data_IF_227224170877
#
_entry.id   IF_227224170877
#
_cell.length_a   1.000
_cell.length_b   1.000
_cell.length_c   1.000
_cell.angle_alpha   90.00
_cell.angle_beta   90.00
_cell.angle_gamma   90.00
#
_symmetry.space_group_name_H-M   'P 1'
#
loop_
_entity.id
_entity.type
_entity.pdbx_description
1 polymer ?
#
# COMPACT_ATOMS: atom_id res chain seq x y z
N UNK A 1 -13.47 -58.41 -77.41
CA UNK A 1 -12.04 -57.82 -77.28
C UNK A 1 -12.04 -56.38 -76.92
N UNK A 2 -11.29 -56.32 -75.41
CA UNK A 2 -11.46 -54.83 -74.91
C UNK A 2 -10.61 -53.77 -75.59
N UNK A 3 -11.44 -53.28 -75.92
CA UNK A 3 -10.34 -51.52 -76.88
C UNK A 3 -9.26 -51.11 -75.78
N UNK A 4 -8.44 -50.96 -76.91
CA UNK A 4 -7.02 -50.54 -76.25
C UNK A 4 -7.80 -49.25 -75.35
N UNK A 5 -8.43 -48.04 -76.02
CA UNK A 5 -8.38 -47.27 -75.35
C UNK A 5 -9.65 -47.55 -73.91
N UNK A 6 -10.14 -48.07 -73.65
CA UNK A 6 -10.82 -48.99 -72.11
C UNK A 6 -9.69 -49.45 -71.65
N UNK A 7 -9.14 -50.64 -72.11
CA UNK A 7 -7.56 -50.81 -71.27
C UNK A 7 -7.17 -49.30 -70.73
N UNK A 8 -6.66 -48.47 -71.46
CA UNK A 8 -5.81 -47.27 -71.30
C UNK A 8 -6.61 -46.58 -70.37
N UNK A 9 -8.24 -45.65 -70.29
CA UNK A 9 -8.65 -45.42 -69.13
C UNK A 9 -8.84 -45.97 -67.90
N UNK A 10 -9.01 -47.25 -67.83
CA UNK A 10 -9.29 -48.15 -67.07
C UNK A 10 -7.81 -48.14 -66.12
N UNK A 11 -6.93 -48.15 -66.61
CA UNK A 11 -5.75 -48.52 -66.15
C UNK A 11 -4.67 -46.80 -65.84
N UNK A 12 -5.69 -45.31 -66.04
CA UNK A 12 -5.95 -44.29 -65.61
C UNK A 12 -6.34 -44.20 -64.47
N UNK A 13 -7.22 -44.90 -64.02
CA UNK A 13 -8.63 -44.91 -63.12
C UNK A 13 -8.08 -45.52 -61.74
N UNK A 14 -7.41 -46.47 -62.23
CA UNK A 14 -7.14 -47.57 -61.63
C UNK A 14 -5.74 -46.60 -60.49
N UNK A 15 -4.81 -45.99 -60.97
CA UNK A 15 -3.63 -44.90 -60.82
C UNK A 15 -3.91 -44.21 -60.30
N UNK A 16 -5.34 -43.24 -60.59
CA UNK A 16 -5.30 -42.25 -59.96
C UNK A 16 -6.13 -42.51 -58.55
N UNK A 17 -6.70 -43.39 -58.70
CA UNK A 17 -7.34 -44.45 -57.09
C UNK A 17 -6.14 -44.87 -56.39
N UNK A 18 -5.17 -45.34 -56.66
CA UNK A 18 -3.77 -45.96 -55.56
C UNK A 18 -3.57 -44.69 -55.02
N UNK A 19 -3.07 -43.48 -56.01
CA UNK A 19 -2.69 -42.05 -55.92
C UNK A 19 -3.58 -41.76 -54.34
N UNK A 20 -4.67 -41.30 -54.40
CA UNK A 20 -6.00 -40.78 -53.65
C UNK A 20 -5.54 -41.64 -52.76
N UNK A 21 -5.12 -42.98 -52.17
CA UNK A 21 -5.32 -43.73 -51.33
C UNK A 21 -4.32 -43.59 -50.22
N UNK A 22 -3.14 -42.90 -50.65
CA UNK A 22 -2.35 -42.59 -50.02
C UNK A 22 -2.09 -41.28 -48.87
N UNK A 23 -3.66 -40.73 -48.95
CA UNK A 23 -3.80 -40.14 -47.82
C UNK A 23 -4.66 -40.18 -46.86
N UNK A 24 -5.37 -40.38 -45.82
CA UNK A 24 -5.83 -40.71 -45.08
C UNK A 24 -7.07 -39.41 -45.07
N UNK A 25 -8.51 -39.79 -45.06
CA UNK A 25 -9.60 -38.74 -45.25
C UNK A 25 -10.78 -38.81 -44.27
N UNK A 26 -10.08 -38.71 -42.91
CA UNK A 26 -10.65 -38.67 -41.66
C UNK A 26 -9.84 -38.05 -40.16
N UNK A 27 -10.43 -38.10 -38.68
CA UNK A 27 -9.76 -38.01 -38.22
C UNK A 27 -9.76 -39.07 -36.83
N UNK A 28 -9.91 -39.99 -37.05
CA UNK A 28 -9.76 -41.53 -36.73
C UNK A 28 -9.13 -42.50 -37.02
N UNK A 29 -8.45 -42.22 -38.08
CA UNK A 29 -7.23 -43.11 -38.10
C UNK A 29 -6.45 -43.29 -37.33
N UNK A 30 -5.47 -44.14 -37.21
CA UNK A 30 -4.05 -43.85 -36.31
C UNK A 30 -2.63 -44.64 -36.92
N UNK A 31 -2.83 -44.25 -38.54
CA UNK A 31 -2.02 -44.92 -39.57
C UNK A 31 -0.73 -43.43 -38.81
N UNK A 32 0.43 -44.19 -39.07
CA UNK A 32 1.70 -43.45 -38.58
C UNK A 32 2.67 -43.08 -39.85
N UNK A 33 1.90 -43.62 -40.97
CA UNK A 33 2.64 -43.82 -42.25
C UNK A 33 2.40 -42.86 -43.45
N UNK A 34 0.33 -42.77 -43.55
CA UNK A 34 0.17 -42.42 -44.22
C UNK A 34 -0.33 -41.14 -43.72
N UNK A 35 0.05 -39.35 -44.86
CA UNK A 35 -0.73 -38.32 -44.30
C UNK A 35 -1.61 -37.71 -44.80
N UNK A 36 -2.18 -36.77 -43.58
CA UNK A 36 -3.40 -36.76 -43.89
C UNK A 36 -3.85 -35.89 -45.03
N UNK A 37 -5.23 -35.63 -45.30
CA UNK A 37 -5.81 -35.14 -46.62
C UNK A 37 -5.54 -33.40 -46.42
N UNK A 38 -5.48 -32.66 -47.26
CA UNK A 38 -5.14 -31.07 -47.49
C UNK A 38 -6.81 -30.74 -46.25
N UNK A 39 -7.81 -31.30 -46.86
CA UNK A 39 -9.38 -31.05 -46.10
C UNK A 39 -9.24 -31.64 -44.71
N UNK A 40 -9.04 -32.80 -44.12
CA UNK A 40 -8.93 -32.92 -42.75
C UNK A 40 -8.07 -32.22 -42.38
N UNK A 41 -6.77 -32.13 -42.56
CA UNK A 41 -5.61 -31.24 -41.89
C UNK A 41 -6.11 -29.97 -42.21
N UNK A 42 -7.25 -29.24 -42.86
CA UNK A 42 -7.57 -28.00 -42.31
C UNK A 42 -8.66 -27.81 -41.40
N UNK A 43 -9.33 -29.28 -41.35
CA UNK A 43 -10.90 -29.58 -40.47
C UNK A 43 -9.84 -29.62 -39.06
N UNK A 44 -8.52 -30.10 -39.13
CA UNK A 44 -8.25 -30.12 -37.44
C UNK A 44 -7.51 -28.67 -37.44
N UNK A 45 -7.02 -28.43 -38.22
CA UNK A 45 -6.28 -26.96 -37.83
C UNK A 45 -7.64 -25.88 -37.16
N UNK A 46 -8.75 -25.53 -38.11
CA UNK A 46 -9.88 -25.24 -37.41
C UNK A 46 -10.54 -25.87 -35.86
N UNK A 47 -10.47 -26.83 -35.26
CA UNK A 47 -10.20 -27.19 -34.59
C UNK A 47 -9.45 -26.76 -33.58
N UNK A 48 -8.22 -26.86 -33.61
CA UNK A 48 -7.09 -26.47 -32.61
C UNK A 48 -7.49 -25.33 -32.53
N UNK A 49 -7.55 -24.24 -33.67
CA UNK A 49 -8.11 -22.91 -33.50
C UNK A 49 -9.30 -22.58 -32.69
N UNK A 50 -10.36 -23.27 -32.51
CA UNK A 50 -11.26 -23.19 -31.68
C UNK A 50 -10.76 -23.57 -30.18
N UNK A 51 -9.68 -24.19 -29.80
CA UNK A 51 -9.57 -24.78 -28.65
C UNK A 51 -8.48 -23.89 -27.66
N UNK A 52 -8.19 -23.37 -28.87
CA UNK A 52 -6.84 -22.70 -28.82
C UNK A 52 -6.61 -20.93 -29.11
N UNK A 53 -7.47 -20.51 -29.07
CA UNK A 53 -7.60 -19.38 -30.40
C UNK A 53 -6.68 -18.53 -29.55
N UNK A 54 -6.40 -16.87 -30.97
CA UNK A 54 -5.65 -16.06 -30.32
C UNK A 54 -6.35 -15.42 -29.49
N UNK A 55 -5.23 -14.86 -28.29
CA UNK A 55 -5.96 -14.64 -26.86
C UNK A 55 -6.39 -15.49 -25.39
N UNK A 56 -6.35 -16.20 -26.35
CA UNK A 56 -6.24 -17.73 -25.29
C UNK A 56 -5.40 -17.38 -24.11
N UNK A 57 -5.51 -17.36 -22.66
CA UNK A 57 -4.78 -17.49 -22.09
C UNK A 57 -4.92 -18.69 -20.90
N UNK A 58 -3.54 -19.41 -20.56
CA UNK A 58 -3.63 -19.98 -19.41
C UNK A 58 -2.28 -20.26 -18.48
N UNK A 59 -2.59 -20.80 -17.24
CA UNK A 59 -1.71 -20.62 -16.51
C UNK A 59 -1.05 -22.24 -16.68
N UNK A 60 0.12 -21.90 -16.02
CA UNK A 60 1.07 -22.92 -15.98
C UNK A 60 2.25 -23.09 -14.55
N UNK A 61 2.24 -24.33 -14.24
CA UNK A 61 3.41 -24.31 -12.75
C UNK A 61 3.73 -26.08 -12.75
N UNK A 62 4.96 -26.56 -12.72
CA UNK A 62 6.24 -27.27 -12.45
C UNK A 62 5.78 -27.70 -11.18
N UNK A 63 5.77 -27.01 -10.26
CA UNK A 63 5.66 -26.72 -8.77
C UNK A 63 4.67 -27.06 -7.92
N UNK A 64 4.57 -27.97 -7.10
CA UNK A 64 3.91 -27.78 -5.38
C UNK A 64 3.79 -26.47 -4.99
N UNK A 65 3.18 -25.69 -4.08
CA UNK A 65 2.89 -25.24 -2.94
C UNK A 65 4.21 -25.42 -2.12
N UNK A 66 4.04 -27.06 -1.69
CA UNK A 66 5.17 -27.05 -0.98
C UNK A 66 6.31 -26.85 -1.22
N UNK A 67 7.20 -26.36 -2.90
CA UNK A 67 8.11 -26.72 -3.31
C UNK A 67 8.54 -27.81 -4.03
N UNK A 68 8.35 -28.87 -3.86
CA UNK A 68 8.09 -30.21 -4.97
C UNK A 68 8.04 -30.13 -6.02
N UNK A 69 8.88 -30.39 -7.18
CA UNK A 69 8.53 -30.29 -8.43
C UNK A 69 7.89 -31.52 -9.20
N UNK A 70 6.70 -31.22 -9.97
CA UNK A 70 6.26 -31.71 -10.75
C UNK A 70 7.06 -32.59 -12.42
N UNK A 71 6.56 -33.82 -12.49
CA UNK A 71 6.94 -34.45 -13.45
C UNK A 71 6.00 -34.13 -14.51
N UNK A 72 6.28 -32.28 -14.80
CA UNK A 72 5.60 -31.78 -16.05
C UNK A 72 6.42 -31.05 -16.79
N UNK A 73 5.97 -30.97 -18.00
CA UNK A 73 6.84 -30.07 -19.22
C UNK A 73 7.38 -28.91 -18.70
N UNK A 74 8.93 -28.76 -19.22
CA UNK A 74 9.40 -26.73 -18.75
C UNK A 74 8.46 -26.49 -19.74
N UNK A 75 7.98 -25.14 -19.50
CA UNK A 75 7.05 -23.95 -20.23
C UNK A 75 7.54 -22.22 -19.58
N UNK A 76 9.08 -22.51 -19.73
CA UNK A 76 9.70 -21.28 -19.17
C UNK A 76 9.60 -20.01 -20.23
N UNK A 77 9.78 -20.30 -21.24
CA UNK A 77 9.69 -19.46 -22.68
C UNK A 77 8.99 -19.78 -23.95
N UNK A 78 9.14 -18.69 -24.66
CA UNK A 78 8.12 -18.88 -25.56
C UNK A 78 8.34 -20.14 -26.33
N UNK A 79 9.23 -20.13 -27.09
CA UNK A 79 9.83 -21.42 -28.03
C UNK A 79 9.39 -22.93 -26.94
N UNK A 80 9.67 -23.11 -25.64
CA UNK A 80 9.00 -24.27 -24.88
C UNK A 80 7.26 -24.32 -25.26
N UNK A 81 6.93 -23.18 -24.98
CA UNK A 81 5.37 -22.95 -25.10
C UNK A 81 5.16 -23.59 -26.87
N UNK A 82 5.15 -23.24 -27.59
CA UNK A 82 5.20 -23.17 -29.22
C UNK A 82 6.01 -24.99 -29.49
N UNK A 83 6.61 -24.54 -28.74
CA UNK A 83 7.00 -26.38 -29.48
C UNK A 83 6.23 -27.45 -28.21
N UNK A 84 5.79 -27.01 -27.09
CA UNK A 84 4.61 -28.18 -26.73
C UNK A 84 3.47 -27.81 -27.39
N UNK A 85 3.05 -26.98 -27.87
CA UNK A 85 1.47 -26.76 -28.21
C UNK A 85 1.94 -27.37 -30.16
N UNK A 86 2.81 -27.03 -30.40
CA UNK A 86 3.42 -27.39 -32.06
C UNK A 86 2.90 -26.53 -32.32
N UNK A 87 2.36 -25.29 -32.29
CA UNK A 87 1.78 -23.84 -32.82
C UNK A 87 1.61 -22.62 -32.43
N UNK A 88 1.59 -21.49 -33.13
CA UNK A 88 1.36 -20.17 -32.30
C UNK A 88 2.55 -19.72 -32.01
N UNK A 89 2.31 -18.16 -31.74
CA UNK A 89 3.32 -17.73 -31.20
C UNK A 89 2.59 -16.98 -29.37
N UNK A 90 3.74 -16.63 -28.78
CA UNK A 90 2.94 -17.33 -27.44
C UNK A 90 4.09 -15.55 -26.63
N UNK A 91 3.42 -15.20 -25.83
CA UNK A 91 3.37 -14.24 -24.42
C UNK A 91 3.11 -14.13 -23.46
N UNK A 92 4.07 -13.93 -22.63
CA UNK A 92 4.29 -14.04 -20.78
C UNK A 92 3.54 -12.58 -20.02
N UNK A 93 2.77 -13.28 -19.49
CA UNK A 93 1.78 -12.23 -18.92
C UNK A 93 2.59 -12.26 -17.19
N UNK A 94 3.61 -11.06 -17.22
CA UNK A 94 3.94 -10.74 -15.53
C UNK A 94 3.80 -9.80 -15.01
N UNK A 95 3.61 -10.38 -13.59
CA UNK A 95 3.63 -9.39 -12.28
C UNK A 95 1.92 -8.36 -12.36
N UNK A 96 1.19 -9.49 -12.69
CA UNK A 96 -0.21 -9.20 -12.92
C UNK A 96 -1.48 -10.26 -12.69
N UNK A 97 -2.68 -9.78 -11.83
CA UNK A 97 -3.65 -10.59 -11.63
C UNK A 97 -4.34 -10.78 -12.43
N UNK A 98 -5.32 -12.14 -12.89
CA UNK A 98 -6.23 -12.13 -13.60
C UNK A 98 -7.26 -11.36 -13.21
N UNK A 99 -8.15 -10.18 -13.42
CA UNK A 99 -8.92 -9.44 -13.18
C UNK A 99 -10.24 -9.27 -14.32
N UNK A 100 -11.45 -10.10 -13.92
CA UNK A 100 -12.51 -9.82 -14.81
C UNK A 100 -13.39 -8.98 -14.82
N UNK A 101 -12.94 -7.65 -15.42
CA UNK A 101 -13.39 -6.05 -15.50
C UNK A 101 -14.34 -5.67 -16.34
N UNK A 102 -15.10 -4.48 -16.98
CA UNK A 102 -16.11 -4.44 -17.64
C UNK A 102 -15.13 -3.96 -18.91
N UNK A 103 -13.79 -3.70 -19.00
CA UNK A 103 -13.09 -3.54 -19.78
C UNK A 103 -11.48 -4.58 -19.83
N UNK A 104 -11.69 -5.25 -21.22
CA UNK A 104 -10.46 -6.11 -21.31
C UNK A 104 -8.94 -5.32 -21.82
N UNK A 105 -8.02 -5.93 -21.14
CA UNK A 105 -6.76 -5.26 -21.34
C UNK A 105 -6.75 -4.01 -20.76
N UNK A 106 -7.16 -3.72 -19.50
CA UNK A 106 -7.11 -2.78 -18.54
C UNK A 106 -6.13 -3.16 -17.66
N UNK A 107 -5.26 -2.36 -17.49
CA UNK A 107 -3.92 -2.42 -16.42
C UNK A 107 -4.01 -1.47 -14.94
N UNK A 108 -3.83 -2.23 -14.18
CA UNK A 108 -3.54 -1.33 -12.77
C UNK A 108 -3.46 -2.00 -11.46
N UNK A 109 -3.11 -1.84 -10.54
CA UNK A 109 -3.03 -2.30 -9.33
C UNK A 109 -1.41 -1.75 -8.59
N UNK A 110 -1.05 -1.50 -7.44
CA UNK A 110 0.48 -1.39 -6.90
C UNK A 110 0.71 -2.67 -5.87
N UNK A 111 1.65 -2.79 -6.19
CA UNK A 111 2.33 -4.09 -4.60
C UNK A 111 2.22 -3.42 -3.55
N UNK A 112 2.62 -2.14 -3.55
CA UNK A 112 2.84 -1.55 -2.01
C UNK A 112 1.93 -0.31 -1.95
N UNK A 113 1.25 -0.16 -1.01
CA UNK A 113 0.87 1.38 -0.85
C UNK A 113 1.27 2.27 0.05
N UNK A 114 1.59 3.39 0.05
CA UNK A 114 2.26 4.08 1.24
C UNK A 114 1.07 5.55 1.68
N UNK A 115 0.73 5.11 2.90
CA UNK A 115 -0.57 6.24 3.57
C UNK A 115 0.12 7.76 3.13
N UNK A 116 -0.97 8.67 2.48
CA UNK A 116 -0.74 10.15 2.70
C UNK A 116 -1.48 10.56 3.83
N UNK A 117 -1.42 11.72 4.38
CA UNK A 117 -2.67 12.06 5.29
C UNK A 117 -3.92 12.14 4.87
N UNK A 118 -4.43 12.22 3.44
CA UNK A 118 -5.69 12.23 2.71
C UNK A 118 -6.07 10.72 3.34
N UNK A 119 -5.52 9.41 3.68
CA UNK A 119 -5.98 8.21 3.99
C UNK A 119 -6.08 8.38 5.15
N UNK A 120 -5.59 9.21 6.21
CA UNK A 120 -6.08 8.59 7.34
C UNK A 120 -7.44 9.59 7.47
N UNK A 121 -8.07 8.67 8.91
CA UNK A 121 -9.30 9.03 9.34
C UNK A 121 -9.34 10.13 10.48
N UNK A 122 -10.25 10.97 9.91
CA UNK A 122 -10.46 12.53 11.27
C UNK A 122 -10.23 11.38 12.74
N UNK A 123 -9.69 12.50 13.28
CA UNK A 123 -8.90 12.08 14.94
C UNK A 123 -8.88 13.60 15.14
N UNK A 124 -8.97 13.21 16.69
CA UNK A 124 -8.90 14.73 17.61
C UNK A 124 -7.95 14.05 18.47
N UNK A 125 -7.22 15.31 19.39
CA UNK A 125 -6.88 15.21 20.41
C UNK A 125 -6.99 16.05 21.22
N UNK A 126 -7.58 15.38 23.01
CA UNK A 126 -7.86 16.04 23.86
C UNK A 126 -6.80 16.79 24.29
N UNK A 127 -6.64 17.59 25.01
CA UNK A 127 -5.89 18.75 25.80
C UNK A 127 -6.36 18.74 26.95
N UNK A 128 -6.54 17.88 28.50
CA UNK A 128 -7.32 18.57 29.21
C UNK A 128 -6.99 20.16 29.72
N UNK A 129 -7.89 20.52 30.16
CA UNK A 129 -8.00 22.12 30.61
C UNK A 129 -6.83 22.54 31.31
N UNK A 130 -5.53 23.29 31.21
CA UNK A 130 -4.35 23.65 31.86
C UNK A 130 -5.01 23.50 33.18
N UNK A 131 -4.23 23.76 34.60
CA UNK A 131 -5.16 23.66 35.76
C UNK A 131 -3.73 24.54 36.47
N UNK A 132 -3.50 25.26 37.39
CA UNK A 132 -2.16 25.37 37.78
C UNK A 132 -2.81 26.51 39.15
N UNK A 133 -2.48 26.63 40.06
CA UNK A 133 -3.29 27.37 41.19
C UNK A 133 -1.65 27.82 41.67
N UNK A 134 -1.44 28.93 42.48
CA UNK A 134 -0.02 29.15 43.68
C UNK A 134 -1.16 29.29 44.94
N UNK A 135 0.01 28.16 45.60
CA UNK A 135 -0.69 27.88 46.90
C UNK A 135 -0.31 28.94 47.86
N UNK A 136 0.66 29.82 47.64
CA UNK A 136 1.21 31.11 48.70
C UNK A 136 0.79 32.34 47.93
N UNK A 137 0.72 32.96 49.13
CA UNK A 137 0.34 34.71 48.71
C UNK A 137 2.04 34.87 48.81
N UNK A 138 2.16 35.93 47.91
CA UNK A 138 4.04 36.05 47.38
C UNK A 138 4.72 36.74 48.83
N UNK A 139 5.63 35.88 49.39
CA UNK A 139 6.16 36.93 50.43
C UNK A 139 7.05 38.20 50.48
N UNK A 140 6.12 39.23 50.97
CA UNK A 140 6.58 40.61 50.78
C UNK A 140 7.17 40.99 52.49
N UNK A 141 7.93 42.10 52.44
CA UNK A 141 8.03 42.71 53.50
C UNK A 141 7.70 44.36 53.32
N UNK A 142 7.50 44.75 54.75
CA UNK A 142 7.17 46.46 54.61
C UNK A 142 8.73 46.71 55.76
N UNK A 143 9.29 48.27 55.50
CA UNK A 143 9.89 48.68 56.36
C UNK A 143 9.57 49.96 56.59
N UNK A 144 8.89 50.21 57.51
CA UNK A 144 8.93 51.36 58.27
C UNK A 144 9.89 51.97 59.07
N UNK A 145 10.50 52.80 58.18
CA UNK A 145 12.08 53.67 58.95
C UNK A 145 11.04 55.31 59.97
N UNK A 146 11.84 55.16 61.07
CA UNK A 146 10.94 56.07 61.75
C UNK A 146 12.17 57.34 61.37
N UNK A 147 12.17 58.86 61.12
CA UNK A 147 12.79 59.85 61.36
C UNK A 147 12.72 60.88 62.05
N UNK A 148 13.61 60.94 63.39
CA UNK A 148 13.43 61.75 64.62
C UNK A 148 14.31 63.01 63.67
N UNK A 149 13.75 64.12 63.67
CA UNK A 149 14.76 65.27 64.11
C UNK A 149 14.94 65.68 65.34
N UNK A 150 15.52 66.78 65.30
CA UNK A 150 16.59 66.83 66.76
C UNK A 150 15.72 66.70 68.21
N UNK A 151 14.31 66.83 68.28
CA UNK A 151 14.29 67.35 69.26
C UNK A 151 12.90 65.63 70.30
N UNK A 152 13.83 64.87 69.73
CA UNK A 152 13.34 63.31 70.51
C UNK A 152 14.10 62.54 71.44
N UNK A 153 13.50 63.02 72.64
CA UNK A 153 15.17 62.63 73.69
C UNK A 153 14.78 60.88 73.75
N UNK A 154 16.06 61.01 72.88
CA UNK A 154 16.66 59.34 73.31
C UNK A 154 17.17 58.91 75.02
N UNK A 155 16.65 58.26 75.69
CA UNK A 155 17.47 57.62 77.27
C UNK A 155 18.00 56.66 76.10
N UNK A 156 18.85 55.90 77.04
CA UNK A 156 19.93 54.91 76.68
C UNK A 156 19.78 53.53 76.54
N UNK A 157 18.64 53.35 75.45
CA UNK A 157 17.79 51.89 75.11
C UNK A 157 17.24 52.52 73.86
N UNK A 158 17.14 53.00 73.49
CA UNK A 158 17.14 53.00 71.90
C UNK A 158 15.60 53.67 71.61
N UNK A 159 14.91 54.10 72.86
CA UNK A 159 12.95 53.99 72.90
C UNK A 159 12.83 55.56 72.31
N UNK A 160 12.20 55.34 70.84
CA UNK A 160 11.51 56.69 70.75
C UNK A 160 10.06 57.25 72.04
N UNK A 161 10.04 58.36 71.84
CA UNK A 161 8.68 58.78 72.39
C UNK A 161 7.99 60.03 71.85
N UNK A 162 6.53 60.03 71.42
CA UNK A 162 6.48 61.46 71.32
C UNK A 162 6.47 62.90 72.78
N UNK A 163 6.97 63.57 72.50
CA UNK A 163 7.33 64.49 72.93
C UNK A 163 5.98 65.88 72.49
N UNK A 164 5.10 64.60 74.15
CA UNK A 164 3.75 65.12 74.33
C UNK A 164 3.82 66.90 75.49
N UNK A 165 3.71 67.68 75.62
CA UNK A 165 3.57 68.64 76.23
C UNK A 165 2.33 69.34 75.91
N UNK A 166 1.37 68.33 76.67
CA UNK A 166 -0.30 69.04 76.69
C UNK A 166 -1.08 67.57 76.85
N UNK A 167 -2.49 67.88 77.62
CA UNK A 167 -3.36 66.39 77.98
C UNK A 167 -3.80 65.62 77.14
N UNK A 168 -3.22 65.91 75.65
CA UNK A 168 -3.97 64.93 74.55
C UNK A 168 -2.83 63.95 74.35
N UNK A 169 -3.05 62.61 74.23
CA UNK A 169 -1.81 61.78 74.02
C UNK A 169 -2.03 61.97 72.98
N UNK A 170 -0.92 62.10 72.55
CA UNK A 170 -0.47 62.11 71.00
C UNK A 170 0.42 60.65 70.80
N UNK A 171 -1.07 60.29 69.93
CA UNK A 171 -0.61 58.75 69.26
C UNK A 171 0.40 58.60 68.08
N UNK A 172 1.44 57.91 68.76
CA UNK A 172 2.78 57.85 67.99
C UNK A 172 2.78 56.68 66.86
N UNK A 173 1.85 57.09 66.27
CA UNK A 173 1.86 56.04 64.77
C UNK A 173 2.86 55.90 63.61
N UNK A 174 3.94 54.86 63.94
CA UNK A 174 4.29 54.69 62.83
C UNK A 174 3.69 54.08 61.69
N UNK A 175 3.27 55.22 60.57
CA UNK A 175 2.11 54.98 59.61
C UNK A 175 1.44 53.61 59.22
N UNK A 176 0.45 53.36 58.99
CA UNK A 176 -0.11 51.84 58.57
C UNK A 176 0.24 51.89 57.73
N UNK A 177 0.75 50.18 57.44
CA UNK A 177 1.00 49.38 56.15
C UNK A 177 -0.71 48.85 55.45
N UNK A 178 -1.25 49.51 54.29
CA UNK A 178 -2.17 49.04 54.16
C UNK A 178 -2.22 47.10 53.17
N UNK A 179 -3.05 46.09 53.50
CA UNK A 179 -2.44 44.87 52.76
C UNK A 179 -2.11 45.29 51.44
N UNK A 180 -1.70 43.92 50.24
CA UNK A 180 -1.60 43.90 48.82
C UNK A 180 -1.26 44.85 48.60
N UNK A 181 0.01 45.22 48.37
CA UNK A 181 0.99 45.27 47.43
C UNK A 181 0.61 44.62 45.97
N UNK A 182 0.79 44.98 44.54
CA UNK A 182 0.30 44.30 43.70
C UNK A 182 1.33 43.33 43.23
N UNK A 183 0.78 42.51 43.39
CA UNK A 183 1.78 40.49 42.53
C UNK A 183 1.45 40.49 41.50
N UNK A 184 1.76 39.89 40.89
CA UNK A 184 2.00 38.88 39.57
C UNK A 184 2.21 37.39 39.99
N UNK A 185 1.64 36.45 39.48
CA UNK A 185 2.09 35.12 39.41
C UNK A 185 2.50 34.69 37.79
N UNK A 186 3.46 34.52 37.85
CA UNK A 186 3.95 33.83 35.93
C UNK A 186 3.89 32.20 36.41
N UNK A 187 2.73 31.50 35.55
CA UNK A 187 2.83 30.17 35.35
C UNK A 187 3.23 29.92 33.88
N UNK A 188 4.13 29.31 33.98
CA UNK A 188 4.79 29.08 32.38
C UNK A 188 4.83 27.48 32.79
N UNK A 189 4.10 27.33 31.38
CA UNK A 189 4.32 25.83 30.87
C UNK A 189 4.65 25.38 29.74
N UNK A 190 5.69 24.57 29.41
CA UNK A 190 6.02 24.11 28.30
C UNK A 190 5.37 22.82 27.93
N UNK A 191 4.98 23.24 26.67
CA UNK A 191 4.04 22.05 25.49
C UNK A 191 2.44 22.05 25.59
N UNK A 192 2.02 22.40 24.33
CA UNK A 192 0.63 22.33 24.05
C UNK A 192 0.34 21.56 22.77
N UNK A 193 1.24 20.96 22.39
CA UNK A 193 1.27 20.90 20.94
C UNK A 193 1.49 18.65 20.81
N UNK A 194 0.15 17.99 20.77
CA UNK A 194 0.56 16.71 20.25
C UNK A 194 1.31 16.51 18.93
N UNK A 195 2.23 16.40 18.94
CA UNK A 195 3.42 16.77 17.68
C UNK A 195 2.38 15.91 16.48
N UNK A 196 2.80 15.91 15.49
CA UNK A 196 2.44 15.28 13.91
C UNK A 196 3.09 13.85 13.93
N UNK A 197 2.21 12.64 14.03
CA UNK A 197 2.81 11.43 13.74
C UNK A 197 1.98 10.81 12.87
N UNK A 198 2.43 10.73 11.70
CA UNK A 198 2.58 10.05 9.92
C UNK A 198 3.59 10.09 9.26
N UNK A 199 3.88 8.78 8.90
CA UNK A 199 4.84 8.84 7.93
C UNK A 199 4.52 8.73 6.55
N UNK A 200 4.62 9.70 5.38
CA UNK A 200 4.06 9.71 4.08
C UNK A 200 5.45 8.65 3.24
N UNK A 201 6.45 7.88 3.71
CA UNK A 201 7.52 7.12 3.64
C UNK A 201 7.10 5.63 3.08
N UNK A 202 6.45 4.98 4.90
CA UNK A 202 6.55 3.97 4.95
C UNK A 202 5.52 3.33 4.28
N UNK A 203 5.79 2.18 3.19
CA UNK A 203 5.14 2.10 2.03
C UNK A 203 5.00 0.44 3.18
N UNK A 204 3.37 -0.11 3.00
CA UNK A 204 3.12 -1.37 3.51
C UNK A 204 2.48 -2.46 1.88
N UNK A 205 2.95 -3.85 2.17
CA UNK A 205 2.96 -4.69 1.46
C UNK A 205 1.23 -4.86 1.10
N UNK A 206 0.80 -4.88 -0.23
CA UNK A 206 -0.41 -4.69 -0.87
C UNK A 206 -0.98 -5.65 -1.09
N UNK A 207 0.19 -6.64 -1.55
CA UNK A 207 -0.35 -8.26 -1.78
C UNK A 207 -1.02 -9.05 -0.54
N UNK A 208 -1.77 -9.53 -1.12
CA UNK A 208 -2.58 -10.82 -0.67
C UNK A 208 -1.54 -11.81 -0.92
N UNK A 209 -1.65 -12.91 0.20
CA UNK A 209 -1.33 -14.69 -0.07
C UNK A 209 -1.44 -14.50 -1.95
N UNK A 210 -0.22 -14.97 -2.36
CA UNK A 210 0.12 -15.69 -3.78
C UNK A 210 0.47 -16.95 -3.94
N UNK A 211 0.52 -17.44 -5.08
CA UNK A 211 1.37 -18.63 -5.71
C UNK A 211 1.93 -18.22 -7.11
N UNK A 212 3.27 -17.99 -7.50
CA UNK A 212 3.82 -17.72 -8.53
C UNK A 212 3.50 -18.66 -9.43
N UNK A 213 2.91 -18.24 -10.63
CA UNK A 213 2.26 -19.50 -12.20
C UNK A 213 2.87 -18.18 -13.27
N UNK A 214 2.97 -19.30 -14.23
CA UNK A 214 3.75 -18.80 -15.92
C UNK A 214 2.72 -18.74 -16.05
N UNK A 215 1.87 -17.35 -16.78
CA UNK A 215 0.91 -17.24 -17.55
C UNK A 215 1.05 -16.58 -18.59
N UNK A 216 0.75 -17.36 -20.27
CA UNK A 216 1.10 -17.23 -21.13
C UNK A 216 -0.67 -16.91 -21.68
N UNK A 217 -0.05 -15.84 -23.22
CA UNK A 217 -1.46 -15.13 -23.98
C UNK A 217 -0.70 -15.92 -25.51
N UNK A 218 -1.81 -16.62 -26.03
CA UNK A 218 -1.77 -16.43 -27.32
C UNK A 218 -1.84 -15.28 -28.40
N UNK A 219 -0.56 -14.93 -28.78
CA UNK A 219 -1.02 -13.65 -29.92
C UNK A 219 -0.49 -13.86 -31.41
N UNK A 220 -0.70 -14.72 -31.91
CA UNK A 220 -0.68 -15.57 -32.95
C UNK A 220 -0.60 -16.93 -33.22
#
# INVERSE_FOLDING_TARGET
MTNLKEIIQNSFANFYKVLSKNVVNNLNSTSTTLPLSANQGKELNDRIEKLVPIGYIFTWTNKKINGNTLNAPSLTTPDKVKNYFGFGTWERINDRFLYSGSAIGGTGGESTVALSIENMPSHSHSIPSLSGYTGESGNHTHFIRAKYDNNCATKSSGVARANGGGSETSDFRFGDTSEAGNHSHTVTTYASTTGATGSETAAHNNMPPYVNVYMWMRVG
#
